data_IF_390930300877
#
_entry.id   IF_390930300877
#
_cell.length_a   1.000
_cell.length_b   1.000
_cell.length_c   1.000
_cell.angle_alpha   90.00
_cell.angle_beta   90.00
_cell.angle_gamma   90.00
#
_symmetry.space_group_name_H-M   'P 1'
#
loop_
_entity.id
_entity.type
_entity.pdbx_description
1 polymer ?
#
# COMPACT_ATOMS: atom_id res chain seq x y z
N UNK A 1 17.84 -6.32 4.57
CA UNK A 1 16.85 -6.61 5.80
C UNK A 1 15.96 -7.48 5.05
N UNK A 2 15.17 -8.47 5.64
CA UNK A 2 13.78 -8.95 5.37
C UNK A 2 12.69 -8.66 6.23
N UNK A 3 12.16 -8.54 5.79
CA UNK A 3 10.21 -8.17 6.68
C UNK A 3 9.37 -9.00 6.08
N UNK A 4 8.70 -9.36 7.02
CA UNK A 4 7.37 -10.10 6.55
C UNK A 4 6.00 -9.96 7.34
N UNK A 5 4.69 -10.15 6.95
CA UNK A 5 3.92 -9.70 7.50
C UNK A 5 2.87 -11.21 7.10
N UNK A 6 1.49 -11.36 7.75
CA UNK A 6 0.40 -11.76 7.41
C UNK A 6 -0.44 -10.81 6.79
N UNK A 7 -0.78 -11.15 5.64
CA UNK A 7 -1.80 -10.12 4.99
C UNK A 7 -3.62 -10.91 5.22
N UNK A 8 -3.75 -10.48 6.70
CA UNK A 8 -4.96 -10.51 7.04
C UNK A 8 -6.88 -10.34 6.10
N UNK A 9 -6.74 -9.19 5.73
CA UNK A 9 -7.73 -8.90 4.50
C UNK A 9 -7.05 -7.98 3.58
N UNK A 10 -7.26 -8.77 2.24
CA UNK A 10 -7.15 -7.84 0.95
C UNK A 10 -7.46 -7.42 0.34
N UNK A 11 -7.94 -5.89 0.16
CA UNK A 11 -8.44 -4.79 -0.54
C UNK A 11 -8.06 -4.53 -2.30
N UNK A 12 -6.37 -4.92 -2.09
CA UNK A 12 -5.64 -3.89 -2.55
C UNK A 12 -5.09 -2.73 -2.02
N UNK A 13 -5.03 -2.26 -0.97
CA UNK A 13 -5.26 -1.11 -0.33
C UNK A 13 -3.29 -0.99 0.32
N UNK A 14 -2.93 -2.39 1.19
CA UNK A 14 -1.73 -2.38 1.16
C UNK A 14 -1.30 -3.86 1.21
N UNK A 15 -0.31 -4.51 0.72
CA UNK A 15 -0.06 -3.71 -1.01
C UNK A 15 -1.24 -3.80 -1.66
N UNK A 16 -0.42 -2.97 -2.05
CA UNK A 16 -1.42 -2.10 -3.46
C UNK A 16 -0.44 -2.53 -4.73
N UNK A 17 -0.86 -3.89 -5.45
CA UNK A 17 0.22 -4.28 -6.53
C UNK A 17 -0.02 -3.56 -7.93
N UNK A 18 -1.22 -2.91 -7.87
CA UNK A 18 -1.69 -2.28 -8.89
C UNK A 18 -0.92 -1.60 -9.81
N UNK A 19 -1.54 -1.12 -11.06
CA UNK A 19 -0.79 0.08 -12.10
C UNK A 19 0.88 0.18 -12.24
N UNK A 20 1.49 -1.21 -12.16
CA UNK A 20 2.85 -1.53 -12.78
C UNK A 20 3.70 -1.35 -11.47
N UNK A 21 2.96 -0.78 -10.28
CA UNK A 21 3.79 -0.76 -8.97
C UNK A 21 3.38 -1.24 -7.69
N UNK A 22 4.39 -1.91 -7.29
CA UNK A 22 3.81 -2.44 -5.58
C UNK A 22 4.08 -1.57 -4.69
N UNK A 23 3.07 -0.55 -3.36
CA UNK A 23 3.36 0.24 -2.78
C UNK A 23 2.96 -0.43 -1.44
N UNK A 24 3.40 0.14 -0.42
CA UNK A 24 3.02 -0.11 0.85
C UNK A 24 2.56 1.76 1.41
N UNK A 25 1.55 2.40 0.64
CA UNK A 25 1.63 3.51 0.76
C UNK A 25 1.11 4.12 2.28
N UNK A 26 -0.20 3.64 3.06
CA UNK A 26 -0.86 3.14 3.81
C UNK A 26 -1.15 2.73 5.14
N UNK A 27 -1.20 1.37 5.01
CA UNK A 27 -1.21 0.48 5.89
C UNK A 27 0.96 -0.28 6.50
N UNK A 28 1.17 -0.62 7.35
CA UNK A 28 2.14 -1.03 8.33
C UNK A 28 3.34 -0.23 8.45
N UNK A 29 3.21 0.60 9.24
CA UNK A 29 3.99 1.59 10.25
C UNK A 29 4.87 1.83 10.61
N UNK A 30 5.07 0.40 10.86
CA UNK A 30 6.38 0.02 11.53
C UNK A 30 7.88 -0.59 10.42
N UNK A 31 6.55 -0.97 9.46
CA UNK A 31 8.17 -1.52 7.81
C UNK A 31 8.18 -0.19 7.71
N UNK A 32 7.14 0.30 7.11
CA UNK A 32 7.32 2.06 6.17
C UNK A 32 8.35 2.26 7.36
N UNK A 33 8.66 2.35 8.40
CA UNK A 33 9.67 3.26 9.19
C UNK A 33 10.87 2.99 9.43
N UNK A 34 10.95 1.66 9.10
CA UNK A 34 12.26 0.60 8.88
C UNK A 34 12.99 -0.15 7.92
N UNK A 35 12.34 -0.05 7.01
CA UNK A 35 12.83 -0.31 5.32
C UNK A 35 13.54 0.49 4.95
N UNK A 36 14.58 0.12 3.92
CA UNK A 36 15.46 1.08 3.41
C UNK A 36 15.39 0.45 2.14
N UNK A 37 16.35 1.36 1.07
CA UNK A 37 16.07 0.72 -0.62
C UNK A 37 17.32 -0.43 -0.55
N UNK A 38 16.81 -1.58 -1.09
CA UNK A 38 17.33 -2.91 -1.07
C UNK A 38 16.35 -4.10 -0.29
N UNK A 39 15.89 -3.17 0.73
CA UNK A 39 15.16 -4.65 1.86
C UNK A 39 14.25 -5.33 1.10
N UNK A 40 13.75 -6.23 1.63
CA UNK A 40 12.32 -7.66 0.97
C UNK A 40 11.67 -7.04 1.81
N UNK A 41 10.51 -7.32 1.22
CA UNK A 41 8.89 -7.43 2.17
C UNK A 41 8.03 -8.59 1.28
N UNK A 42 7.67 -9.26 2.58
CA UNK A 42 6.70 -10.53 2.12
C UNK A 42 5.69 -10.38 3.01
N UNK A 43 4.52 -10.60 2.08
CA UNK A 43 2.86 -11.00 2.61
C UNK A 43 2.99 -12.57 2.81
N UNK A 44 2.75 -12.81 3.55
CA UNK A 44 1.85 -14.48 3.33
C UNK A 44 0.33 -13.93 3.75
N UNK A 45 -0.45 -15.57 3.55
CA UNK A 45 -1.44 -15.65 3.53
C UNK A 45 -2.16 -15.80 5.25
N UNK A 46 -3.29 -15.36 5.67
CA UNK A 46 -3.56 -15.71 6.58
C UNK A 46 -4.45 -16.75 6.96
N UNK A 47 -4.26 -17.40 8.26
CA UNK A 47 -5.08 -18.89 8.73
C UNK A 47 -6.26 -18.34 8.78
N UNK A 48 -7.26 -17.35 8.87
CA UNK A 48 -8.47 -16.88 9.14
C UNK A 48 -9.32 -17.25 7.71
N UNK A 49 -8.17 -17.19 6.31
CA UNK A 49 -8.92 -16.98 4.71
C UNK A 49 -7.72 -18.80 4.60
N UNK A 50 -7.88 -19.34 5.42
CA UNK A 50 -6.98 -20.86 5.06
C UNK A 50 -6.10 -20.63 4.00
N UNK A 51 -5.06 -19.37 4.19
CA UNK A 51 -3.73 -19.30 3.65
C UNK A 51 -2.66 -19.40 3.96
N UNK A 52 -2.82 -20.09 5.39
CA UNK A 52 -1.30 -20.00 6.23
C UNK A 52 -0.31 -20.51 5.73
N UNK A 53 0.70 -20.44 5.51
CA UNK A 53 2.13 -20.68 4.99
C UNK A 53 1.93 -20.00 2.98
N UNK A 54 0.87 -19.92 2.74
CA UNK A 54 1.25 -19.09 1.42
C UNK A 54 1.82 -18.02 1.03
N UNK A 55 2.21 -17.38 0.29
CA UNK A 55 2.98 -16.64 -0.67
C UNK A 55 2.18 -15.64 -1.23
N UNK A 56 1.71 -14.41 -0.53
CA UNK A 56 1.03 -13.45 -1.14
C UNK A 56 1.73 -12.71 -2.21
N UNK A 57 2.81 -11.99 -1.49
CA UNK A 57 3.78 -11.23 -2.57
C UNK A 57 5.02 -11.60 -1.62
N UNK A 58 5.68 -10.58 -2.56
CA UNK A 58 7.35 -9.96 -2.67
C UNK A 58 7.38 -9.41 -3.26
N UNK A 59 8.33 -8.28 -2.48
CA UNK A 59 9.00 -7.28 -3.20
C UNK A 59 10.32 -6.49 -2.85
N UNK A 60 11.11 -6.26 -3.23
CA UNK A 60 12.29 -5.83 -2.83
C UNK A 60 11.85 -3.94 -2.89
N UNK A 61 12.38 -2.96 -1.93
CA UNK A 61 12.07 -1.82 -1.87
C UNK A 61 12.96 -0.98 -3.14
N UNK A 62 12.30 -0.23 -3.69
CA UNK A 62 13.70 0.12 -5.10
C UNK A 62 13.50 1.77 -4.87
N UNK A 63 12.55 2.33 -3.99
CA UNK A 63 12.57 3.90 -3.80
C UNK A 63 11.34 4.00 -2.46
N UNK A 64 11.88 5.26 -2.00
CA UNK A 64 10.93 5.25 -0.28
C UNK A 64 10.69 7.02 -0.76
N UNK A 65 9.97 7.23 -0.58
CA UNK A 65 9.49 8.85 -0.66
C UNK A 65 8.61 9.27 0.63
N UNK A 66 7.99 10.43 0.52
CA UNK A 66 6.84 11.20 1.82
C UNK A 66 5.50 11.12 0.82
N UNK A 67 4.95 11.37 1.53
CA UNK A 67 3.15 11.07 0.83
C UNK A 67 3.21 12.68 0.43
N UNK A 68 3.83 13.38 0.13
CA UNK A 68 3.53 14.77 -0.43
C UNK A 68 4.00 14.60 -2.14
N UNK A 69 5.51 13.66 -1.49
CA UNK A 69 6.36 13.65 -2.95
C UNK A 69 5.18 12.55 -4.12
N UNK A 70 4.68 11.63 -3.27
CA UNK A 70 3.65 10.27 -3.51
C UNK A 70 2.82 11.17 -4.52
N UNK A 71 1.69 12.04 -4.23
CA UNK A 71 0.85 12.96 -4.03
C UNK A 71 0.70 13.65 -5.80
N UNK A 72 2.38 14.60 -5.84
CA UNK A 72 2.99 15.20 -6.63
C UNK A 72 3.50 14.08 -8.10
N UNK A 73 3.42 13.15 -8.04
CA UNK A 73 4.37 11.48 -8.88
C UNK A 73 3.01 11.36 -9.59
N UNK A 74 3.00 11.43 -11.24
CA UNK A 74 2.76 11.10 -11.95
C UNK A 74 2.41 9.42 -11.70
N UNK A 75 3.37 8.68 -11.74
CA UNK A 75 2.97 7.26 -11.19
C UNK A 75 2.07 7.09 -10.75
N UNK A 76 1.34 7.75 -9.72
CA UNK A 76 0.53 7.30 -8.60
C UNK A 76 -0.58 7.80 -8.70
N UNK A 77 -1.10 8.93 -9.58
CA UNK A 77 -2.15 9.34 -9.14
C UNK A 77 -3.03 8.52 -9.81
N UNK A 78 -3.04 7.38 -10.34
CA UNK A 78 -4.33 6.14 -10.62
C UNK A 78 -4.48 5.57 -9.15
N UNK A 79 -3.62 5.68 -8.34
CA UNK A 79 -3.27 5.16 -7.10
C UNK A 79 -3.90 5.67 -5.68
N UNK A 80 -4.09 6.91 -5.92
CA UNK A 80 -5.23 7.65 -5.11
C UNK A 80 -5.98 7.10 -5.17
N UNK A 81 -7.23 7.43 -4.23
CA UNK A 81 -9.18 6.82 -4.44
C UNK A 81 -9.71 7.56 -4.85
N UNK A 82 -10.39 7.76 -5.82
CA UNK A 82 -10.95 8.00 -7.14
C UNK A 82 -12.20 7.04 -6.73
N UNK A 83 -13.67 7.69 -6.27
CA UNK A 83 -14.88 6.79 -6.38
C UNK A 83 -15.59 6.77 -7.39
N UNK A 84 -15.63 7.66 -8.42
CA UNK A 84 -16.06 7.44 -9.52
C UNK A 84 -15.01 6.76 -10.67
N UNK A 85 -14.23 5.96 -10.70
CA UNK A 85 -12.80 4.80 -11.32
C UNK A 85 -13.49 3.70 -11.05
N UNK A 86 -12.49 2.80 -11.27
CA UNK A 86 -12.61 1.57 -11.15
C UNK A 86 -12.21 1.31 -9.62
N UNK A 87 -13.03 -0.20 -9.26
CA UNK A 87 -12.97 -0.45 -8.11
C UNK A 87 -11.67 -0.43 -7.64
N UNK A 88 -10.37 -0.75 -8.19
CA UNK A 88 -9.21 -0.54 -8.22
C UNK A 88 -8.56 1.15 -7.25
N UNK A 89 -9.27 1.81 -8.58
CA UNK A 89 -9.57 2.96 -7.96
C UNK A 89 -9.60 3.38 -7.14
N UNK A 90 -11.26 3.56 -6.80
CA UNK A 90 -11.67 3.68 -5.72
C UNK A 90 -11.29 3.62 -4.34
N UNK A 91 -10.12 2.09 -4.37
CA UNK A 91 -10.05 1.90 -3.10
C UNK A 91 -8.66 2.63 -2.69
N UNK A 92 -7.76 2.87 -4.12
CA UNK A 92 -6.42 3.24 -4.03
C UNK A 92 -5.29 2.98 -3.22
N UNK A 93 -4.42 3.30 -2.37
CA UNK A 93 -3.46 2.88 -1.62
C UNK A 93 -3.28 4.14 -0.60
N UNK A 94 -3.01 5.28 -0.89
CA UNK A 94 -2.58 6.37 -0.70
C UNK A 94 -3.87 7.20 -0.11
N UNK A 95 -4.72 7.49 1.34
CA UNK A 95 -5.13 8.02 1.86
C UNK A 95 -5.19 9.27 2.69
N UNK A 96 -3.55 10.16 2.37
CA UNK A 96 -3.10 10.55 3.25
C UNK A 96 -2.15 11.36 2.53
N UNK A 97 -2.64 12.69 2.27
CA UNK A 97 -2.02 13.96 2.37
C UNK A 97 -2.21 15.47 2.55
N UNK A 98 -1.05 15.86 2.97
CA UNK A 98 -0.60 16.94 3.30
C UNK A 98 -1.06 18.66 2.39
N UNK A 99 -1.80 19.09 2.65
CA UNK A 99 -2.01 20.71 2.34
C UNK A 99 -2.09 21.57 3.74
N UNK A 100 -0.90 22.40 4.05
CA UNK A 100 -1.24 22.61 5.32
C UNK A 100 -1.25 21.98 6.27
N UNK A 101 -2.37 21.25 6.64
CA UNK A 101 -2.59 20.41 7.42
C UNK A 101 -2.27 18.83 7.27
N UNK A 102 -2.78 17.81 7.90
CA UNK A 102 -2.92 16.30 7.69
C UNK A 102 -4.43 16.19 6.96
N UNK A 103 -4.76 15.42 6.29
CA UNK A 103 -5.88 15.20 5.66
C UNK A 103 -6.14 13.92 5.18
N UNK A 104 -7.37 13.60 5.30
CA UNK A 104 -8.16 11.95 4.69
C UNK A 104 -8.64 12.01 3.48
N UNK A 105 -8.74 11.39 2.35
CA UNK A 105 -9.49 11.25 1.36
C UNK A 105 -10.39 9.95 1.91
N UNK A 106 -11.39 10.46 1.11
CA UNK A 106 -12.31 8.83 1.28
C UNK A 106 -11.96 8.24 0.69
N UNK A 107 -11.99 6.59 1.00
CA UNK A 107 -11.95 5.47 -0.15
C UNK A 107 -13.36 4.49 -0.37
N UNK A 108 -13.17 3.68 -1.04
CA UNK A 108 -14.42 2.78 -0.99
C UNK A 108 -13.72 1.89 0.26
N UNK A 109 -13.44 1.88 0.73
CA UNK A 109 -13.04 1.23 1.87
C UNK A 109 -13.97 0.99 3.27
N UNK A 110 -14.55 0.35 3.62
CA UNK A 110 -15.05 0.85 5.10
C UNK A 110 -14.01 0.20 5.98
N UNK A 111 -14.79 1.37 7.52
CA UNK A 111 -13.44 0.80 8.41
C UNK A 111 -13.19 -0.16 8.86
#
# INVERSE_FOLDING_TARGET
MLFSYVVARDYGFAPNPFFGVCTLATCKPRIRKAATIGDWVIGTGSKKNDRQGVLVYVMRVSEAMTFNEYWSDARFLRKIPNLRGSKKQAFGDNIYYRDGRWAVVSSGIPP
#
